data_IF_575217639282
#
_entry.id   IF_575217639282
#
_cell.length_a   1.000
_cell.length_b   1.000
_cell.length_c   1.000
_cell.angle_alpha   90.00
_cell.angle_beta   90.00
_cell.angle_gamma   90.00
#
_symmetry.space_group_name_H-M   'P 1'
#
loop_
_entity.id
_entity.type
_entity.pdbx_description
1 polymer ?
#
# COMPACT_ATOMS: atom_id res chain seq x y z
N UNK A 1 29.73 14.75 -11.18
CA UNK A 1 28.76 16.12 -10.21
C UNK A 1 28.46 16.90 -11.29
N UNK A 2 27.39 16.90 -11.98
CA UNK A 2 26.70 17.47 -12.84
C UNK A 2 26.35 18.78 -12.27
N UNK A 3 26.26 19.97 -12.70
CA UNK A 3 26.43 21.49 -12.51
C UNK A 3 25.14 21.92 -12.40
N UNK A 4 24.30 21.95 -11.21
CA UNK A 4 22.91 22.68 -11.08
C UNK A 4 22.37 23.48 -12.25
N UNK A 5 23.22 24.17 -12.86
CA UNK A 5 22.79 25.07 -14.13
C UNK A 5 22.27 24.05 -15.06
N UNK A 6 22.88 22.89 -15.49
CA UNK A 6 22.65 21.91 -16.83
C UNK A 6 21.16 20.95 -17.04
N UNK A 7 20.59 21.25 -15.73
CA UNK A 7 19.26 20.80 -14.95
C UNK A 7 17.83 21.45 -15.45
N UNK A 8 18.23 22.89 -15.69
CA UNK A 8 16.82 24.06 -15.80
C UNK A 8 16.29 24.19 -17.45
N UNK A 9 17.15 22.82 -18.02
CA UNK A 9 16.82 23.13 -19.60
C UNK A 9 15.49 21.92 -20.45
N UNK A 10 15.58 21.14 -19.32
CA UNK A 10 15.03 19.64 -19.77
C UNK A 10 13.15 20.11 -19.73
N UNK A 11 12.73 19.56 -20.96
CA UNK A 11 11.33 20.21 -21.08
C UNK A 11 10.60 19.47 -20.12
N UNK A 12 9.00 20.51 -19.81
CA UNK A 12 8.51 19.64 -18.70
C UNK A 12 7.13 18.83 -19.28
N UNK A 13 7.80 17.54 -19.41
CA UNK A 13 7.37 16.58 -19.82
C UNK A 13 5.83 15.99 -18.94
N UNK A 14 5.37 17.07 -18.07
CA UNK A 14 4.20 16.86 -17.04
C UNK A 14 4.40 15.85 -16.69
N UNK A 15 5.81 15.04 -16.00
CA UNK A 15 5.55 14.12 -15.16
C UNK A 15 5.60 14.50 -13.45
N UNK A 16 4.96 13.98 -12.53
CA UNK A 16 5.17 14.48 -10.59
C UNK A 16 6.42 13.94 -10.56
N UNK A 17 7.71 14.73 -10.79
CA UNK A 17 8.85 14.36 -10.13
C UNK A 17 8.45 14.22 -8.30
N UNK A 18 8.03 12.75 -8.18
CA UNK A 18 8.01 12.58 -6.63
C UNK A 18 9.75 12.32 -5.65
N UNK A 19 10.34 12.49 -6.44
CA UNK A 19 11.56 12.57 -5.58
C UNK A 19 11.90 14.08 -5.54
N UNK A 20 11.19 15.31 -6.16
CA UNK A 20 11.66 16.52 -5.81
C UNK A 20 10.56 16.72 -4.55
N UNK A 21 9.93 15.86 -3.90
CA UNK A 21 9.02 15.93 -2.78
C UNK A 21 10.04 15.77 -1.78
N UNK A 22 10.91 14.78 -2.40
CA UNK A 22 12.04 14.01 -1.02
C UNK A 22 12.88 14.56 -0.56
N UNK A 23 13.19 15.42 0.44
CA UNK A 23 13.92 16.04 0.87
C UNK A 23 14.62 15.03 2.23
N UNK A 24 16.09 14.43 1.94
CA UNK A 24 16.53 13.67 2.51
C UNK A 24 16.58 13.84 3.93
N UNK A 25 15.88 13.21 5.00
CA UNK A 25 15.40 13.37 6.20
C UNK A 25 16.21 14.13 7.33
N UNK A 26 15.80 15.33 8.20
CA UNK A 26 16.46 15.06 9.39
C UNK A 26 17.01 14.16 10.01
N UNK A 27 17.94 14.23 10.55
CA UNK A 27 18.46 13.20 11.65
C UNK A 27 17.48 12.97 13.15
N UNK A 28 16.81 12.35 13.35
CA UNK A 28 15.65 12.33 13.89
C UNK A 28 16.48 12.20 15.51
N UNK A 29 15.83 12.83 16.60
CA UNK A 29 16.27 13.47 17.71
C UNK A 29 16.50 11.58 18.31
N UNK A 30 17.76 11.72 18.81
CA UNK A 30 18.06 10.16 20.30
C UNK A 30 17.11 10.01 20.60
N UNK A 31 16.44 10.38 21.25
CA UNK A 31 14.84 9.61 21.35
C UNK A 31 14.39 8.88 20.34
N UNK A 32 13.94 9.92 19.67
CA UNK A 32 13.01 9.00 18.38
C UNK A 32 13.72 7.48 17.99
N UNK A 33 14.70 7.72 17.54
CA UNK A 33 15.99 6.50 17.12
C UNK A 33 15.89 5.80 17.97
N UNK A 34 15.82 5.68 19.47
CA UNK A 34 15.84 4.94 20.59
C UNK A 34 14.53 4.66 20.64
N UNK A 35 13.36 5.10 20.60
CA UNK A 35 11.68 4.64 20.17
C UNK A 35 12.02 3.27 19.11
N UNK A 36 12.56 3.59 18.11
CA UNK A 36 12.51 2.99 16.69
C UNK A 36 13.85 1.68 17.09
N UNK A 37 14.57 2.14 17.74
CA UNK A 37 15.36 0.75 18.14
C UNK A 37 14.60 -0.39 19.04
N UNK A 38 13.40 0.39 20.30
CA UNK A 38 12.92 -0.61 20.70
C UNK A 38 11.96 -1.43 20.20
N UNK A 39 11.40 -0.42 18.99
CA UNK A 39 10.47 -1.72 18.11
C UNK A 39 11.12 -2.86 17.35
N UNK A 40 12.30 -2.74 17.46
CA UNK A 40 13.22 -3.95 16.62
C UNK A 40 12.79 -5.30 17.21
N UNK A 41 12.91 -5.46 18.50
CA UNK A 41 11.71 -6.34 19.13
C UNK A 41 10.73 -6.55 18.84
N UNK A 42 10.07 -6.16 18.15
CA UNK A 42 7.96 -5.94 18.01
C UNK A 42 8.54 -7.34 16.61
N UNK A 43 7.62 -8.10 16.64
CA UNK A 43 7.36 -9.23 15.34
C UNK A 43 6.67 -8.13 14.12
N UNK A 44 7.29 -8.34 13.37
CA UNK A 44 7.09 -7.79 11.84
C UNK A 44 5.22 -7.50 11.46
N UNK A 45 5.10 -6.98 11.49
CA UNK A 45 3.56 -6.64 11.31
C UNK A 45 2.83 -7.50 9.81
N UNK A 46 2.55 -8.79 10.52
CA UNK A 46 2.19 -9.71 9.39
C UNK A 46 0.79 -9.19 9.12
N UNK A 47 0.06 -9.77 7.96
CA UNK A 47 -1.54 -9.48 7.12
C UNK A 47 -2.25 -10.10 8.15
N UNK A 48 -1.85 -11.27 9.21
CA UNK A 48 -2.90 -11.62 10.12
C UNK A 48 -2.87 -10.84 11.56
N UNK A 49 -2.20 -10.41 12.04
CA UNK A 49 -1.46 -9.24 13.03
C UNK A 49 -2.10 -7.97 12.86
N UNK A 50 -2.11 -7.91 11.51
CA UNK A 50 -2.66 -5.84 10.89
C UNK A 50 -3.65 -6.20 10.42
N UNK A 51 -4.77 -6.74 10.53
CA UNK A 51 -5.78 -6.83 9.60
C UNK A 51 -7.30 -7.95 10.44
N UNK A 52 -8.35 -7.05 10.60
CA UNK A 52 -9.49 -6.99 11.14
C UNK A 52 -10.89 -7.11 10.79
N UNK A 53 -11.64 -7.85 10.51
CA UNK A 53 -13.08 -7.61 10.47
C UNK A 53 -14.01 -7.22 11.47
N UNK A 54 -14.69 -5.86 11.73
CA UNK A 54 -15.21 -5.55 12.91
C UNK A 54 -16.72 -4.90 11.96
N UNK A 55 -17.48 -5.63 13.08
CA UNK A 55 -19.08 -4.85 12.72
C UNK A 55 -19.49 -4.41 13.91
N UNK A 56 -19.73 -2.56 13.15
CA UNK A 56 -20.08 -1.57 14.15
C UNK A 56 -21.83 -2.13 14.73
N UNK A 57 -22.20 -1.09 15.35
CA UNK A 57 -24.08 -1.59 15.78
C UNK A 57 -24.45 -1.22 15.11
N UNK A 58 -24.51 -0.89 14.16
CA UNK A 58 -25.43 -0.75 12.36
C UNK A 58 -25.54 -1.86 11.71
N UNK A 59 -24.89 -2.30 12.05
CA UNK A 59 -24.61 -3.97 11.39
C UNK A 59 -23.46 -3.81 10.00
N UNK A 60 -23.28 -2.64 9.44
CA UNK A 60 -22.08 -2.15 9.01
C UNK A 60 -20.42 -3.13 9.37
N UNK A 61 -20.19 -3.99 8.25
CA UNK A 61 -18.60 -4.55 8.83
C UNK A 61 -17.37 -3.65 7.84
N UNK A 62 -16.94 -3.32 8.64
CA UNK A 62 -15.50 -3.26 8.09
C UNK A 62 -14.32 -4.32 8.31
N UNK A 63 -13.54 -3.82 7.29
CA UNK A 63 -11.70 -4.73 7.21
C UNK A 63 -10.87 -3.68 7.22
N UNK A 64 -10.38 -3.69 8.33
CA UNK A 64 -9.56 -3.19 9.07
C UNK A 64 -8.03 -3.15 8.83
N UNK A 65 -7.11 -2.68 8.02
CA UNK A 65 -5.63 -3.05 7.88
C UNK A 65 -4.51 -2.01 8.24
N UNK A 66 -3.90 -2.26 9.25
CA UNK A 66 -3.51 -0.61 9.83
C UNK A 66 -4.54 0.53 10.36
N UNK A 67 -3.51 1.25 9.13
CA UNK A 67 -4.72 2.56 9.90
C UNK A 67 -5.89 2.67 8.70
N UNK A 68 -5.27 1.77 7.96
CA UNK A 68 -6.82 1.60 6.63
C UNK A 68 -8.36 1.22 7.21
N UNK A 69 -9.29 1.63 6.84
CA UNK A 69 -10.45 0.63 6.86
C UNK A 69 -11.45 1.48 5.48
N UNK A 70 -11.62 -0.30 5.13
CA UNK A 70 -12.72 -0.06 4.07
C UNK A 70 -14.01 -0.67 4.57
N UNK A 71 -15.09 -0.25 3.93
CA UNK A 71 -16.38 -0.49 4.33
C UNK A 71 -16.18 -2.22 3.59
N UNK A 72 -17.29 -3.05 3.60
CA UNK A 72 -17.57 -4.27 3.28
C UNK A 72 -18.68 -4.44 2.67
N UNK A 73 -19.07 -4.50 1.32
CA UNK A 73 -20.32 -4.53 0.78
C UNK A 73 -20.83 -6.02 0.33
N UNK A 74 -19.68 -6.89 0.32
CA UNK A 74 -19.75 -8.27 0.12
C UNK A 74 -18.84 -8.68 0.17
N UNK A 75 -18.88 -10.52 0.48
CA UNK A 75 -17.82 -11.27 0.69
C UNK A 75 -18.09 -12.44 -0.74
N UNK A 76 -16.57 -13.06 -1.09
CA UNK A 76 -16.96 -14.22 -1.45
C UNK A 76 -17.77 -15.68 -0.51
N UNK A 77 -18.57 -16.06 -1.91
CA UNK A 77 -19.03 -17.07 -1.49
C UNK A 77 -17.98 -18.12 -0.71
N UNK A 78 -18.33 -18.84 0.46
CA UNK A 78 -17.66 -20.01 0.87
C UNK A 78 -17.54 -21.31 0.18
N UNK A 79 -18.15 -21.22 -0.72
CA UNK A 79 -18.70 -22.31 -1.83
C UNK A 79 -17.90 -21.65 -2.93
N UNK A 80 -17.69 -20.59 -3.42
CA UNK A 80 -16.87 -19.89 -4.48
C UNK A 80 -15.88 -20.12 -5.20
N UNK A 81 -15.49 -19.68 -6.48
CA UNK A 81 -14.54 -20.17 -6.91
C UNK A 81 -13.13 -19.22 -6.02
N UNK A 82 -12.17 -20.05 -5.84
CA UNK A 82 -10.87 -19.00 -4.93
C UNK A 82 -10.27 -18.24 -6.11
N UNK A 83 -9.97 -17.46 -5.06
CA UNK A 83 -9.30 -15.94 -5.79
C UNK A 83 -8.33 -16.09 -7.12
N UNK A 84 -7.69 -16.86 -6.06
CA UNK A 84 -6.26 -17.42 -7.60
C UNK A 84 -7.25 -17.85 -8.69
N UNK A 85 -8.28 -18.89 -9.09
CA UNK A 85 -9.06 -19.39 -10.12
C UNK A 85 -10.27 -17.94 -10.68
N UNK A 86 -9.80 -17.04 -9.98
CA UNK A 86 -10.49 -15.91 -10.70
C UNK A 86 -10.13 -14.75 -11.55
N UNK A 87 -8.91 -14.86 -11.01
CA UNK A 87 -7.58 -14.20 -11.28
C UNK A 87 -7.03 -14.95 -12.80
N UNK A 88 -7.20 -16.04 -12.38
CA UNK A 88 -6.22 -17.02 -13.69
C UNK A 88 -7.26 -16.80 -14.91
N UNK A 89 -8.39 -16.63 -14.55
CA UNK A 89 -10.05 -16.64 -15.71
C UNK A 89 -10.07 -15.31 -16.21
N UNK A 90 -9.84 -14.42 -15.14
CA UNK A 90 -9.34 -12.72 -15.68
C UNK A 90 -7.93 -12.45 -16.73
N UNK A 91 -6.90 -13.35 -16.18
CA UNK A 91 -5.89 -13.09 -17.22
C UNK A 91 -6.06 -13.83 -18.46
N UNK A 92 -6.62 -15.26 -18.29
CA UNK A 92 -6.75 -16.08 -19.96
C UNK A 92 -8.24 -15.25 -20.33
N UNK A 93 -9.16 -14.36 -19.94
CA UNK A 93 -10.08 -13.47 -20.85
C UNK A 93 -9.63 -12.49 -21.30
N UNK A 94 -8.51 -11.90 -20.73
CA UNK A 94 -7.88 -11.00 -21.42
C UNK A 94 -6.61 -10.91 -22.15
N UNK A 95 -6.23 -11.97 -22.57
CA UNK A 95 -4.93 -12.32 -23.17
C UNK A 95 -6.15 -12.70 -24.16
N UNK A 96 -6.69 -13.76 -24.20
CA UNK A 96 -7.43 -14.68 -25.34
C UNK A 96 -8.49 -12.96 -26.15
N UNK A 97 -8.55 -11.84 -25.47
CA UNK A 97 -9.25 -11.15 -26.24
C UNK A 97 -8.33 -9.83 -26.86
N UNK A 98 -6.90 -9.81 -26.11
CA UNK A 98 -5.95 -9.25 -26.91
C UNK A 98 -5.46 -8.73 -28.03
N UNK A 99 -6.05 -9.73 -28.69
CA UNK A 99 -5.62 -9.65 -30.22
C UNK A 99 -5.30 -11.19 -31.02
#
# INVERSE_FOLDING_TARGET
>A
MRKHKDFMSEPDDGYIDIESCFEPIFEPPLETLEEWRSWKDEPEPTLENTSVYVTEPDGIQYFYCGNTRIRVSEHFSQSGKPMDKLIEKVVQYAARNAG
#
